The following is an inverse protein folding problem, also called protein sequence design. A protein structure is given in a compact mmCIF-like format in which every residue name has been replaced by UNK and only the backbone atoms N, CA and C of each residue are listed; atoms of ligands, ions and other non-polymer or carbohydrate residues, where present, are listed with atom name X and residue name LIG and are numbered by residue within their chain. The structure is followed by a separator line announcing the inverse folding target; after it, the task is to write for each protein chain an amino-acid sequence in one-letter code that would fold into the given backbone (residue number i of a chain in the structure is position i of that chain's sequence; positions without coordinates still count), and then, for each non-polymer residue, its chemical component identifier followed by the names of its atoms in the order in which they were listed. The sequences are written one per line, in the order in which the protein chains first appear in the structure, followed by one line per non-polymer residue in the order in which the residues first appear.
data_IF_624063737459
#
_entry.id   IF_624063737459
#
_cell.length_a   1.000
_cell.length_b   1.000
_cell.length_c   1.000
_cell.angle_alpha   90.00
_cell.angle_beta   90.00
_cell.angle_gamma   90.00
#
_symmetry.space_group_name_H-M   'P 1'
#
loop_
_entity.id
_entity.type
_entity.pdbx_description
1 polymer ?
#
# COMPACT_ATOMS: atom_id res chain seq x y z
N UNK A 1 -52.84 65.06 -39.82
CA UNK A 1 -52.39 63.57 -40.41
C UNK A 1 -51.62 63.04 -39.90
N UNK A 2 -51.91 61.65 -39.14
CA UNK A 2 -51.16 60.41 -39.24
C UNK A 2 -50.83 59.88 -37.89
N UNK A 3 -51.39 59.32 -36.63
CA UNK A 3 -50.50 58.09 -36.09
C UNK A 3 -49.35 58.25 -35.59
N UNK A 4 -49.52 57.86 -33.91
CA UNK A 4 -48.60 57.57 -33.28
C UNK A 4 -49.39 56.52 -32.40
N UNK A 5 -49.49 55.05 -32.69
CA UNK A 5 -49.62 54.32 -31.58
C UNK A 5 -48.34 53.40 -31.04
N UNK A 6 -48.73 53.61 -29.85
CA UNK A 6 -47.69 53.77 -28.62
C UNK A 6 -47.75 52.09 -28.08
N UNK A 7 -46.76 51.87 -28.94
CA UNK A 7 -46.25 50.66 -28.25
C UNK A 7 -47.20 49.45 -27.51
N UNK A 8 -47.97 48.64 -28.30
CA UNK A 8 -49.19 47.70 -27.07
C UNK A 8 -48.17 46.63 -27.13
N UNK A 9 -47.75 46.55 -25.95
CA UNK A 9 -46.85 45.21 -25.40
C UNK A 9 -48.12 43.72 -25.50
N UNK A 10 -47.67 42.96 -26.49
CA UNK A 10 -48.36 41.77 -26.90
C UNK A 10 -47.66 40.64 -26.06
N UNK A 11 -48.63 39.97 -25.39
CA UNK A 11 -48.06 38.29 -24.44
C UNK A 11 -47.61 37.08 -25.67
N UNK A 12 -47.82 37.60 -26.96
CA UNK A 12 -47.53 36.14 -27.56
C UNK A 12 -46.18 36.70 -28.14
N UNK A 13 -45.51 38.12 -27.86
CA UNK A 13 -44.19 38.65 -28.39
C UNK A 13 -43.39 38.05 -27.31
N UNK A 14 -43.61 38.07 -25.95
CA UNK A 14 -43.18 37.93 -24.61
C UNK A 14 -42.76 36.30 -24.81
N UNK A 15 -43.54 35.83 -25.06
CA UNK A 15 -43.24 34.21 -25.18
C UNK A 15 -42.42 33.84 -26.23
N UNK A 16 -42.94 33.93 -27.38
CA UNK A 16 -41.61 34.06 -28.44
C UNK A 16 -39.89 34.34 -27.55
N UNK A 17 -39.88 35.38 -27.50
CA UNK A 17 -38.44 35.68 -26.72
C UNK A 17 -38.24 35.05 -25.62
N UNK A 18 -39.02 34.10 -24.98
CA UNK A 18 -38.55 33.44 -23.73
C UNK A 18 -38.14 31.99 -24.89
N UNK A 19 -38.64 31.72 -25.97
CA UNK A 19 -38.32 30.61 -26.57
C UNK A 19 -37.05 30.45 -27.10
N UNK A 20 -36.14 31.44 -27.27
CA UNK A 20 -34.68 31.61 -27.96
C UNK A 20 -33.82 31.41 -26.97
N UNK A 21 -34.11 31.18 -25.76
CA UNK A 21 -32.28 31.52 -25.08
C UNK A 21 -32.56 29.85 -24.40
N UNK A 22 -33.21 28.99 -24.72
CA UNK A 22 -32.88 27.26 -24.61
C UNK A 22 -31.80 26.82 -25.18
N UNK A 23 -31.08 26.92 -26.47
CA UNK A 23 -30.33 26.56 -27.21
C UNK A 23 -28.82 26.94 -27.00
N UNK A 24 -29.07 28.18 -25.95
CA UNK A 24 -27.47 28.37 -26.27
C UNK A 24 -26.34 27.92 -25.20
N UNK A 25 -27.47 27.25 -23.63
CA UNK A 25 -27.07 27.13 -22.64
C UNK A 25 -26.40 25.40 -22.59
N UNK A 26 -26.39 24.50 -23.49
CA UNK A 26 -26.33 23.58 -23.78
C UNK A 26 -24.86 22.44 -23.34
N UNK A 27 -23.57 23.48 -24.86
CA UNK A 27 -22.51 23.47 -24.55
C UNK A 27 -21.43 23.77 -23.84
N UNK A 28 -21.62 24.96 -22.50
CA UNK A 28 -20.89 25.38 -21.86
C UNK A 28 -20.82 24.31 -20.60
N UNK A 29 -19.91 23.68 -19.81
CA UNK A 29 -19.60 23.65 -18.68
C UNK A 29 -20.88 23.39 -17.83
N UNK A 30 -21.84 22.86 -17.39
CA UNK A 30 -23.17 23.18 -16.75
C UNK A 30 -22.59 24.04 -15.17
N UNK A 31 -22.70 25.28 -14.77
CA UNK A 31 -22.88 25.64 -13.86
C UNK A 31 -23.34 25.33 -12.45
N UNK A 32 -24.15 24.25 -12.99
CA UNK A 32 -25.42 23.62 -12.18
C UNK A 32 -24.57 22.45 -11.35
N UNK A 33 -23.54 22.03 -12.08
CA UNK A 33 -22.93 20.87 -11.75
C UNK A 33 -22.35 21.25 -9.96
N UNK A 34 -22.70 20.70 -9.14
CA UNK A 34 -22.07 20.90 -7.92
C UNK A 34 -20.80 20.49 -7.79
N UNK A 35 -20.14 21.72 -7.31
CA UNK A 35 -18.46 21.58 -7.43
C UNK A 35 -18.09 20.39 -6.12
N UNK A 36 -19.29 20.67 -4.81
CA UNK A 36 -18.75 19.15 -4.21
C UNK A 36 -19.09 17.93 -5.53
N UNK A 37 -19.31 17.79 -6.39
CA UNK A 37 -19.27 16.48 -7.01
C UNK A 37 -18.21 16.12 -7.14
N UNK A 38 -17.66 17.07 -8.37
CA UNK A 38 -16.34 17.65 -8.99
C UNK A 38 -15.04 17.19 -7.56
N UNK A 39 -14.96 18.06 -6.99
CA UNK A 39 -13.99 17.88 -5.00
C UNK A 39 -14.30 16.80 -4.77
N UNK A 40 -15.35 15.77 -4.62
CA UNK A 40 -15.44 14.87 -4.05
C UNK A 40 -15.14 13.52 -5.07
N UNK A 41 -15.51 13.69 -6.55
CA UNK A 41 -14.50 13.07 -7.33
C UNK A 41 -13.29 13.08 -7.90
N UNK A 42 -12.96 14.36 -7.77
CA UNK A 42 -11.33 14.34 -7.45
C UNK A 42 -10.69 14.11 -5.93
N UNK A 43 -11.44 14.11 -5.08
CA UNK A 43 -10.81 13.40 -3.55
C UNK A 43 -10.55 11.90 -3.89
N UNK A 44 -12.11 11.82 -4.50
CA UNK A 44 -11.59 9.84 -4.49
C UNK A 44 -10.65 9.86 -5.61
N UNK A 45 -10.29 10.56 -6.77
CA UNK A 45 -8.94 9.91 -7.45
C UNK A 45 -8.00 10.18 -6.69
N UNK A 46 -7.52 10.94 -5.81
CA UNK A 46 -6.38 11.60 -5.48
C UNK A 46 -6.44 10.92 -4.13
N UNK A 47 -7.15 9.97 -3.49
CA UNK A 47 -7.26 8.70 -2.23
C UNK A 47 -6.96 7.77 -2.69
N UNK A 48 -7.24 7.13 -4.30
CA UNK A 48 -6.66 6.23 -5.05
C UNK A 48 -5.44 6.06 -5.67
N UNK A 49 -4.70 7.75 -5.86
CA UNK A 49 -3.51 7.58 -5.94
C UNK A 49 -2.45 8.42 -4.95
N UNK A 50 -1.68 8.11 -4.27
CA UNK A 50 -0.66 8.71 -3.32
C UNK A 50 0.75 8.85 -4.14
N UNK A 51 1.23 9.50 -4.55
CA UNK A 51 2.29 9.91 -5.11
C UNK A 51 3.85 10.52 -4.25
N UNK A 52 5.20 10.31 -4.37
CA UNK A 52 5.70 11.57 -4.00
C UNK A 52 6.16 11.37 -2.55
N UNK A 53 5.60 9.69 -2.04
CA UNK A 53 6.06 9.54 -0.28
C UNK A 53 7.34 8.90 -0.40
N UNK A 54 8.01 9.63 0.63
CA UNK A 54 9.34 10.20 0.69
C UNK A 54 9.86 8.30 1.66
N UNK A 55 10.41 7.08 1.23
CA UNK A 55 11.01 6.19 2.10
C UNK A 55 12.46 6.02 1.81
N UNK A 56 12.78 5.10 2.63
CA UNK A 56 14.31 4.36 2.90
C UNK A 56 14.72 3.12 2.69
N UNK A 57 15.61 2.43 1.35
CA UNK A 57 15.53 1.47 1.73
C UNK A 57 17.60 1.59 1.66
N UNK A 58 18.02 0.04 1.55
CA UNK A 58 19.77 -0.39 1.90
C UNK A 58 20.37 0.12 0.60
N UNK A 59 19.12 0.21 -0.81
CA UNK A 59 19.38 0.81 -1.99
C UNK A 59 19.44 2.17 -2.04
N UNK A 60 19.41 3.03 -1.19
CA UNK A 60 18.55 4.74 -1.29
C UNK A 60 17.44 5.16 -1.03
N UNK A 61 17.74 5.90 -0.55
CA UNK A 61 16.27 7.14 -0.75
C UNK A 61 15.13 6.56 -1.77
N UNK A 62 13.74 7.09 -1.91
CA UNK A 62 12.91 6.77 -2.78
C UNK A 62 11.13 7.33 -2.43
N UNK A 63 11.39 8.20 -3.94
CA UNK A 63 9.63 8.41 -3.61
C UNK A 63 8.93 7.38 -3.96
N UNK A 64 8.11 6.82 -3.08
CA UNK A 64 6.61 5.55 -3.67
C UNK A 64 6.15 6.50 -4.52
N UNK A 65 5.15 5.57 -5.14
CA UNK A 65 4.16 6.07 -5.78
C UNK A 65 3.10 4.56 -5.54
N UNK A 66 1.88 4.88 -5.08
CA UNK A 66 0.45 4.04 -4.65
C UNK A 66 -0.17 4.16 -5.06
N UNK A 67 -0.96 3.15 -6.21
CA UNK A 67 -2.22 3.30 -6.40
C UNK A 67 -2.76 2.36 -6.18
N UNK A 68 -4.25 2.39 -6.03
CA UNK A 68 -5.17 1.74 -5.16
C UNK A 68 -4.53 0.78 -3.94
N UNK A 69 -4.20 1.42 -2.99
CA UNK A 69 -3.24 0.86 -2.25
C UNK A 69 -2.45 -0.36 -2.12
N UNK A 70 -1.68 -0.21 -3.55
CA UNK A 70 -1.03 -1.40 -4.13
C UNK A 70 0.46 -0.34 -4.01
N UNK A 71 1.22 -0.79 -3.85
CA UNK A 71 3.01 -0.02 -4.24
C UNK A 71 3.46 -0.85 -5.83
N UNK A 72 3.24 0.30 -6.37
CA UNK A 72 3.21 0.48 -7.89
C UNK A 72 4.81 0.89 -8.34
N UNK A 73 5.29 1.56 -8.16
CA UNK A 73 6.79 2.27 -8.67
C UNK A 73 7.38 3.18 -7.68
N UNK A 74 8.83 2.92 -7.58
CA UNK A 74 9.70 3.86 -6.75
C UNK A 74 10.54 4.70 -7.74
N UNK A 75 10.70 5.95 -7.33
CA UNK A 75 11.81 6.93 -8.03
C UNK A 75 12.58 6.99 -7.15
N UNK A 76 13.93 7.26 -7.30
CA UNK A 76 15.39 7.55 -6.73
C UNK A 76 14.86 8.98 -6.14
N UNK A 77 15.19 9.32 -4.71
CA UNK A 77 15.51 10.34 -4.21
C UNK A 77 15.97 11.64 -5.30
N UNK A 78 15.22 12.81 -5.82
CA UNK A 78 15.86 13.58 -5.92
C UNK A 78 16.86 14.56 -5.95
N UNK A 79 17.52 14.31 -4.50
CA UNK A 79 19.34 14.74 -4.25
C UNK A 79 20.15 13.71 -4.40
N UNK A 80 20.07 12.44 -4.88
CA UNK A 80 20.29 11.29 -5.38
C UNK A 80 21.44 11.58 -6.40
N UNK A 81 22.53 12.10 -6.86
CA UNK A 81 23.16 12.27 -8.02
C UNK A 81 24.03 10.73 -8.42
N UNK A 82 23.34 9.55 -7.95
CA UNK A 82 23.97 8.41 -8.52
C UNK A 82 23.27 7.36 -7.94
N UNK A 83 21.78 7.00 -8.63
CA UNK A 83 20.92 6.04 -7.68
C UNK A 83 21.22 4.94 -8.40
N UNK A 84 20.95 3.88 -7.58
CA UNK A 84 20.85 2.43 -8.02
C UNK A 84 19.91 2.11 -9.04
N UNK A 85 20.21 1.54 -9.84
CA UNK A 85 19.18 0.68 -10.93
C UNK A 85 18.18 0.05 -10.31
N UNK A 86 18.53 -0.96 -9.30
CA UNK A 86 17.65 -2.00 -8.36
C UNK A 86 16.71 -0.95 -7.57
N UNK A 87 16.91 0.02 -7.63
CA UNK A 87 15.51 0.63 -7.17
C UNK A 87 14.12 0.44 -7.69
N UNK A 88 14.68 0.62 -9.13
CA UNK A 88 13.17 -0.01 -10.00
C UNK A 88 12.35 -1.15 -9.44
N UNK A 89 12.96 -2.40 -9.26
CA UNK A 89 12.13 -3.51 -8.65
C UNK A 89 11.98 -3.86 -7.42
N UNK A 90 11.63 -2.60 -6.65
CA UNK A 90 11.44 -2.42 -5.24
C UNK A 90 9.61 -3.13 -5.31
N UNK A 91 8.96 -2.75 -6.08
CA UNK A 91 7.56 -2.76 -5.96
C UNK A 91 7.44 -4.59 -6.39
N UNK A 92 8.44 -4.90 -7.07
CA UNK A 92 7.91 -6.59 -7.11
C UNK A 92 9.16 -6.93 -5.55
N UNK A 93 9.47 -6.46 -4.94
CA UNK A 93 10.29 -7.17 -3.51
C UNK A 93 9.16 -7.33 -2.74
N UNK A 94 8.16 -6.62 -2.70
CA UNK A 94 7.13 -6.36 -1.96
C UNK A 94 5.78 -7.57 -2.45
N UNK A 95 5.87 -7.95 -3.96
CA UNK A 95 4.47 -8.53 -4.36
C UNK A 95 4.95 -9.28 -5.29
N UNK A 96 6.24 -10.16 -5.17
CA UNK A 96 6.09 -11.22 -5.48
C UNK A 96 5.41 -12.42 -5.41
N UNK A 97 5.72 -13.27 -6.23
CA UNK A 97 5.10 -14.61 -6.24
C UNK A 97 5.87 -15.62 -4.44
N UNK A 98 6.97 -15.73 -4.93
CA UNK A 98 7.41 -16.03 -3.45
C UNK A 98 7.46 -15.67 -2.05
N UNK A 99 6.61 -14.77 -1.86
CA UNK A 99 6.19 -13.70 -0.90
C UNK A 99 5.56 -15.12 0.10
N UNK A 100 6.12 -15.02 1.37
CA UNK A 100 5.56 -15.46 2.42
C UNK A 100 4.48 -15.15 2.64
N UNK A 101 3.49 -16.12 2.48
CA UNK A 101 1.85 -14.95 2.85
C UNK A 101 1.23 -15.94 3.97
N UNK A 102 1.66 -16.89 5.05
CA UNK A 102 1.23 -17.08 6.08
C UNK A 102 2.11 -18.02 7.31
N UNK A 103 1.97 -17.48 8.38
CA UNK A 103 2.72 -18.92 9.37
C UNK A 103 2.54 -20.29 8.81
N UNK A 104 3.70 -20.92 8.65
CA UNK A 104 4.12 -21.90 8.39
C UNK A 104 4.72 -22.88 8.82
N UNK A 105 4.46 -24.07 9.08
CA UNK A 105 5.30 -25.15 10.15
C UNK A 105 5.49 -26.34 9.31
N UNK A 106 6.93 -27.12 9.75
CA UNK A 106 7.51 -27.89 8.77
C UNK A 106 6.21 -29.30 9.45
N UNK A 107 6.17 -30.16 8.73
CA UNK A 107 4.84 -31.42 9.01
C UNK A 107 5.15 -32.22 10.00
N UNK A 108 6.66 -32.94 10.13
CA UNK A 108 7.36 -33.87 11.09
C UNK A 108 7.75 -33.03 12.10
N UNK A 109 7.88 -31.63 12.31
CA UNK A 109 8.56 -30.95 13.43
C UNK A 109 6.97 -30.59 13.71
N UNK A 110 6.00 -29.99 13.13
CA UNK A 110 4.58 -30.29 13.71
C UNK A 110 3.96 -31.52 14.77
N UNK A 111 4.34 -32.53 14.23
CA UNK A 111 3.62 -34.10 14.91
C UNK A 111 4.92 -33.99 16.13
N UNK A 112 6.04 -33.99 16.00
CA UNK A 112 7.12 -34.65 17.06
C UNK A 112 7.66 -33.59 17.86
N UNK A 113 7.55 -32.31 17.69
CA UNK A 113 8.49 -31.09 18.19
C UNK A 113 9.80 -31.58 17.77
N UNK A 114 10.80 -31.52 19.11
CA UNK A 114 12.06 -31.06 19.17
C UNK A 114 12.62 -32.26 18.31
N UNK A 115 11.74 -33.66 18.47
CA UNK A 115 12.26 -35.04 18.06
C UNK A 115 11.49 -35.80 17.05
N UNK A 116 11.36 -34.48 16.04
CA UNK A 116 11.08 -34.89 14.77
C UNK A 116 12.72 -34.72 14.03
N UNK A 117 12.72 -35.81 12.74
CA UNK A 117 13.71 -35.86 11.72
C UNK A 117 14.08 -35.10 11.24
N UNK A 118 15.41 -34.46 11.40
CA UNK A 118 16.04 -33.40 10.46
C UNK A 118 16.86 -33.38 9.36
N UNK A 119 16.77 -34.85 9.01
CA UNK A 119 17.65 -35.42 7.80
C UNK A 119 15.86 -34.98 6.59
N UNK A 120 15.14 -35.05 7.14
CA UNK A 120 13.59 -34.68 6.29
C UNK A 120 13.66 -32.97 5.73
N UNK A 121 14.61 -31.57 6.78
CA UNK A 121 14.94 -30.82 6.12
C UNK A 121 15.29 -30.20 4.81
N UNK A 122 14.19 -29.60 4.15
CA UNK A 122 14.63 -29.12 2.65
C UNK A 122 13.34 -30.10 1.76
N UNK A 123 12.63 -30.92 2.19
CA UNK A 123 11.16 -31.37 1.78
C UNK A 123 10.11 -30.82 1.03
N UNK A 124 10.34 -29.48 1.56
CA UNK A 124 9.33 -28.48 1.18
C UNK A 124 7.80 -28.33 1.62
N UNK A 125 7.29 -29.58 2.58
CA UNK A 125 5.95 -29.94 3.39
C UNK A 125 6.18 -29.38 4.54
N UNK A 126 4.79 -28.24 4.20
CA UNK A 126 4.02 -27.06 5.59
C UNK A 126 3.21 -27.27 5.32
N UNK A 127 2.98 -26.83 6.69
CA UNK A 127 1.41 -26.98 7.15
C UNK A 127 1.05 -25.45 7.20
N UNK A 128 -0.19 -24.82 7.19
CA UNK A 128 -0.53 -23.85 7.44
C UNK A 128 -1.08 -23.48 8.92
N UNK A 129 -0.96 -22.68 10.02
CA UNK A 129 -1.38 -22.24 11.33
C UNK A 129 -1.70 -20.88 11.50
N UNK A 130 -2.11 -20.90 12.49
CA UNK A 130 -3.00 -19.59 13.22
C UNK A 130 -1.72 -19.00 13.36
N UNK A 131 -1.61 -17.47 13.58
CA UNK A 131 -0.26 -16.60 14.12
C UNK A 131 -0.42 -17.38 15.94
N UNK A 132 -1.41 -17.29 16.54
CA UNK A 132 -1.23 -17.81 18.27
C UNK A 132 -0.70 -18.64 18.31
N UNK A 133 -0.80 -19.98 17.54
CA UNK A 133 -0.33 -21.27 18.30
C UNK A 133 0.78 -20.99 17.30
N UNK A 134 1.38 -20.24 16.28
CA UNK A 134 3.01 -20.01 15.29
C UNK A 134 3.67 -19.31 16.87
N UNK A 135 3.24 -18.44 17.40
CA UNK A 135 4.17 -17.55 18.93
C UNK A 135 3.61 -18.80 20.02
N UNK A 136 2.91 -19.06 20.40
CA UNK A 136 2.73 -20.33 21.66
C UNK A 136 4.11 -21.59 21.18
N UNK A 137 3.64 -22.22 20.04
CA UNK A 137 5.23 -23.47 19.65
C UNK A 137 6.56 -22.33 19.81
N UNK A 138 6.56 -21.38 19.22
CA UNK A 138 7.83 -20.52 19.19
C UNK A 138 7.97 -20.57 20.74
N UNK A 139 7.72 -19.75 21.80
CA UNK A 139 7.60 -19.95 23.26
C UNK A 139 7.64 -21.03 24.17
N UNK A 140 7.17 -21.88 23.51
CA UNK A 140 7.28 -23.13 24.14
C UNK A 140 8.61 -23.42 23.71
N UNK A 141 9.26 -23.54 22.70
CA UNK A 141 11.07 -24.10 22.29
C UNK A 141 11.98 -23.12 23.17
N UNK A 142 11.87 -21.84 22.98
CA UNK A 142 12.74 -20.84 23.58
C UNK A 142 12.75 -21.25 25.39
N UNK A 143 11.42 -21.68 25.88
CA UNK A 143 11.71 -22.10 27.28
C UNK A 143 12.19 -22.86 27.28
N UNK A 144 11.95 -24.22 26.45
CA UNK A 144 12.63 -25.70 26.53
C UNK A 144 14.27 -25.45 26.50
N UNK A 145 15.01 -24.66 25.30
CA UNK A 145 16.07 -24.54 25.26
C UNK A 145 16.62 -24.04 26.37
N UNK A 146 15.92 -22.43 27.13
CA UNK A 146 16.33 -22.05 28.15
C UNK A 146 16.66 -22.69 29.51
N UNK A 147 15.58 -23.57 29.21
CA UNK A 147 15.92 -24.43 30.81
C UNK A 147 16.63 -25.45 31.02
N UNK A 148 16.75 -26.22 29.29
CA UNK A 148 17.88 -27.29 29.07
C UNK A 148 19.38 -27.22 29.02
N UNK A 149 19.40 -25.83 28.31
CA UNK A 149 20.94 -25.45 27.74
C UNK A 149 20.85 -23.75 28.38
N UNK A 150 22.19 -23.41 29.27
CA UNK A 150 23.27 -22.75 29.58
C UNK A 150 22.71 -21.51 28.08
N UNK A 151 22.40 -20.46 28.59
CA UNK A 151 21.87 -18.92 27.52
C UNK A 151 22.88 -18.90 26.21
N UNK A 152 24.34 -19.19 26.43
CA UNK A 152 24.56 -19.38 25.13
C UNK A 152 24.59 -20.49 24.01
N UNK A 153 23.90 -21.39 24.12
CA UNK A 153 23.21 -22.08 22.67
C UNK A 153 22.22 -21.32 21.96
N UNK A 154 21.47 -20.83 22.62
CA UNK A 154 20.35 -19.78 21.25
C UNK A 154 21.56 -18.76 20.67
N UNK A 155 21.75 -19.48 19.44
CA UNK A 155 22.71 -18.65 18.31
C UNK A 155 22.41 -16.82 18.01
N UNK A 156 21.39 -16.35 18.16
CA UNK A 156 20.92 -14.69 18.44
C UNK A 156 21.46 -14.26 19.30
N UNK A 157 21.54 -15.16 20.46
CA UNK A 157 21.46 -14.82 21.78
C UNK A 157 23.65 -14.37 21.39
N UNK A 158 23.80 -15.18 21.30
CA UNK A 158 25.48 -15.09 21.28
C UNK A 158 26.28 -14.23 20.57
N UNK A 159 25.39 -13.40 19.63
CA UNK A 159 25.89 -11.98 19.20
C UNK A 159 26.16 -11.06 20.20
N UNK A 160 25.36 -11.22 21.02
CA UNK A 160 25.48 -9.69 22.10
C UNK A 160 26.72 -10.25 23.04
N UNK A 161 27.00 -11.85 23.45
CA UNK A 161 28.66 -11.44 24.26
C UNK A 161 29.73 -11.64 23.75
N UNK A 162 29.58 -11.69 22.32
CA UNK A 162 30.74 -11.05 21.45
C UNK A 162 31.43 -9.63 21.54
N UNK A 163 30.39 -9.17 21.74
CA UNK A 163 30.89 -7.34 22.16
C UNK A 163 31.17 -7.43 23.65
N UNK A 164 30.91 -7.91 24.71
CA UNK A 164 31.57 -7.64 25.98
C UNK A 164 32.85 -8.28 26.37
N UNK A 165 33.51 -8.64 24.98
CA UNK A 165 34.51 -9.29 25.71
C UNK A 165 36.24 -8.68 26.07
N UNK A 166 36.81 -8.33 27.02
CA UNK A 166 37.96 -7.84 27.71
C UNK A 166 38.66 -7.61 26.55
N UNK A 167 38.42 -6.36 27.01
CA UNK A 167 40.21 -5.66 26.48
C UNK A 167 40.73 -5.59 28.24
N UNK A 168 41.87 -6.00 27.66
CA UNK A 168 43.15 -6.29 28.98
C UNK A 168 43.84 -4.69 29.39
#
# INVERSE_FOLDING_TARGET
MNNNDLFQASRRRFLAQLGGLTVAGMLGPSLLTPRRATAAQAATEAVISKEGILTGSHWGAIRATVKDGRFVAAKPFELDKYPSKMIAGLPDHVHNAARIRYPMVRVDWLRKRHLSDTSQRGDNRFVRVSWDEALDMFYEELERVHVENSRAECLADRQWLAIDGDVP
#
